data_IF_415103567413
#
_entry.id   IF_415103567413
#
_cell.length_a   1.000
_cell.length_b   1.000
_cell.length_c   1.000
_cell.angle_alpha   90.00
_cell.angle_beta   90.00
_cell.angle_gamma   90.00
#
_symmetry.space_group_name_H-M   'P 1'
#
loop_
_entity.id
_entity.type
_entity.pdbx_description
1 polymer ?
#
# COMPACT_ATOMS: atom_id res chain seq x y z
N UNK A 1 23.33 -14.19 -18.35
CA UNK A 1 23.28 -13.24 -16.84
C UNK A 1 22.39 -12.88 -15.95
N UNK A 2 21.60 -12.94 -16.41
CA UNK A 2 19.60 -12.42 -15.74
C UNK A 2 19.03 -13.50 -15.69
N UNK A 3 19.07 -14.89 -16.68
CA UNK A 3 18.37 -15.81 -16.07
C UNK A 3 19.50 -17.09 -15.03
N UNK A 4 20.29 -17.05 -15.03
CA UNK A 4 20.84 -17.82 -14.15
C UNK A 4 20.89 -16.87 -12.36
N UNK A 5 20.28 -15.36 -12.45
CA UNK A 5 20.47 -14.66 -11.16
C UNK A 5 18.32 -15.33 -10.74
N UNK A 6 17.87 -15.66 -11.70
CA UNK A 6 16.44 -15.99 -11.29
C UNK A 6 16.30 -17.80 -11.11
N UNK A 7 17.23 -18.22 -11.57
CA UNK A 7 17.08 -19.90 -10.84
C UNK A 7 16.82 -20.10 -9.47
N UNK A 8 17.67 -19.75 -8.70
CA UNK A 8 17.66 -19.44 -7.17
C UNK A 8 16.50 -19.17 -6.29
N UNK A 9 15.28 -18.64 -7.00
CA UNK A 9 14.10 -18.41 -6.93
C UNK A 9 13.32 -19.63 -7.31
N UNK A 10 13.32 -20.29 -8.33
CA UNK A 10 12.05 -21.18 -8.40
C UNK A 10 11.87 -22.58 -7.70
N UNK A 11 12.72 -23.12 -7.28
CA UNK A 11 12.96 -23.93 -5.92
C UNK A 11 12.21 -23.45 -5.28
N UNK A 12 12.70 -22.84 -4.34
CA UNK A 12 12.04 -22.12 -3.11
C UNK A 12 10.38 -21.41 -3.63
N UNK A 13 10.25 -21.13 -4.24
CA UNK A 13 8.57 -20.78 -4.86
C UNK A 13 7.75 -22.19 -5.17
N UNK A 14 8.32 -23.02 -5.78
CA UNK A 14 7.35 -24.47 -6.21
C UNK A 14 7.10 -25.10 -4.32
N UNK A 15 8.90 -25.16 -3.70
CA UNK A 15 8.78 -25.37 -2.37
C UNK A 15 7.14 -24.47 -1.55
N UNK A 16 7.59 -23.20 -1.66
CA UNK A 16 6.53 -22.00 -0.96
C UNK A 16 4.79 -22.91 -1.36
N UNK A 17 5.09 -22.83 -2.72
CA UNK A 17 3.70 -23.50 -3.44
C UNK A 17 3.34 -24.80 -3.24
N UNK A 18 3.70 -25.74 -2.85
CA UNK A 18 3.41 -27.33 -2.11
C UNK A 18 3.19 -27.07 -0.56
N UNK A 19 3.77 -26.07 -0.08
CA UNK A 19 3.50 -26.04 1.21
C UNK A 19 2.04 -25.46 1.38
N UNK A 20 1.68 -24.27 0.92
CA UNK A 20 0.50 -23.22 0.49
C UNK A 20 -0.67 -24.65 0.17
N UNK A 21 -0.53 -25.63 -0.99
CA UNK A 21 -1.27 -26.44 -1.23
C UNK A 21 -1.27 -27.47 0.13
N UNK A 22 -0.61 -27.79 0.70
CA UNK A 22 -0.46 -28.73 1.61
C UNK A 22 -1.19 -28.23 2.99
N UNK A 23 -1.27 -26.94 3.05
CA UNK A 23 -1.80 -25.96 3.97
C UNK A 23 -3.36 -26.08 3.83
N UNK A 24 -3.67 -25.77 2.76
CA UNK A 24 -5.23 -25.55 1.71
C UNK A 24 -5.72 -26.95 1.87
N UNK A 25 -4.78 -27.85 1.50
CA UNK A 25 -5.48 -29.38 1.31
C UNK A 25 -5.74 -30.05 3.23
N UNK A 26 -5.14 -29.74 3.77
CA UNK A 26 -5.34 -29.93 5.60
C UNK A 26 -6.42 -28.66 6.34
N UNK A 27 -6.64 -28.03 5.34
CA UNK A 27 -8.05 -27.05 5.95
C UNK A 27 -9.09 -27.89 6.21
N UNK A 28 -10.27 -27.55 6.88
CA UNK A 28 -11.59 -27.49 7.04
C UNK A 28 -12.28 -26.93 6.09
N UNK A 29 -13.07 -27.93 4.97
CA UNK A 29 -14.03 -26.93 3.86
C UNK A 29 -15.19 -25.78 4.21
N UNK A 30 -15.32 -26.41 5.65
CA UNK A 30 -16.58 -24.78 6.06
C UNK A 30 -15.26 -23.58 6.39
N UNK A 31 -13.93 -23.64 6.70
CA UNK A 31 -13.21 -22.64 7.20
C UNK A 31 -12.44 -22.02 5.54
N UNK A 32 -12.98 -22.41 4.44
CA UNK A 32 -12.88 -22.34 2.93
C UNK A 32 -14.20 -21.33 2.48
N UNK A 33 -15.26 -22.23 3.20
CA UNK A 33 -16.20 -20.85 2.22
C UNK A 33 -16.66 -19.92 3.18
N UNK A 34 -16.30 -19.95 4.61
CA UNK A 34 -16.53 -19.19 5.78
C UNK A 34 -15.35 -18.08 5.08
N UNK A 35 -13.90 -17.95 4.62
CA UNK A 35 -13.44 -16.99 5.07
C UNK A 35 -11.98 -17.14 5.27
N UNK A 36 -12.40 -17.80 6.32
CA UNK A 36 -11.35 -17.80 7.57
C UNK A 36 -9.98 -17.98 6.99
N UNK A 37 -9.71 -18.77 5.55
CA UNK A 37 -8.46 -18.89 5.44
C UNK A 37 -7.53 -17.58 5.13
N UNK A 38 -8.08 -16.88 4.43
CA UNK A 38 -7.24 -15.58 4.87
C UNK A 38 -6.53 -15.11 5.91
N UNK A 39 -7.26 -15.33 6.81
CA UNK A 39 -6.37 -14.89 8.51
C UNK A 39 -5.47 -16.24 8.61
N UNK A 40 -5.50 -16.78 8.10
CA UNK A 40 -4.91 -17.64 8.18
C UNK A 40 -3.27 -17.54 7.28
N UNK A 41 -3.88 -17.60 5.89
CA UNK A 41 -3.12 -17.19 5.33
C UNK A 41 -1.90 -15.40 5.34
N UNK A 42 -2.50 -14.45 6.06
CA UNK A 42 -2.11 -13.37 6.59
C UNK A 42 -0.92 -13.96 7.56
N UNK A 43 -1.42 -14.73 8.71
CA UNK A 43 -0.47 -15.01 9.55
C UNK A 43 0.74 -15.58 8.90
N UNK A 44 0.70 -16.66 8.26
CA UNK A 44 2.14 -17.31 7.22
C UNK A 44 2.65 -16.41 6.44
N UNK A 45 2.02 -15.29 5.95
CA UNK A 45 2.81 -14.19 5.73
C UNK A 45 3.56 -13.38 6.32
N UNK A 46 2.63 -12.83 7.40
CA UNK A 46 3.30 -11.82 8.39
C UNK A 46 4.37 -12.41 9.12
N UNK A 47 4.16 -13.68 10.15
CA UNK A 47 4.82 -14.15 10.92
C UNK A 47 6.42 -14.34 10.88
N UNK A 48 6.27 -15.33 9.23
CA UNK A 48 7.24 -15.76 9.54
C UNK A 48 8.73 -14.68 8.34
N UNK A 49 8.32 -14.31 7.25
CA UNK A 49 8.83 -12.91 6.58
C UNK A 49 9.49 -12.09 7.01
N UNK A 50 8.70 -11.56 7.77
CA UNK A 50 9.38 -10.21 8.50
C UNK A 50 10.52 -10.52 9.12
N UNK A 51 10.60 -11.55 10.15
CA UNK A 51 11.71 -11.93 10.58
C UNK A 51 12.60 -12.12 9.33
N UNK A 52 12.68 -12.67 8.07
CA UNK A 52 13.80 -12.76 7.61
C UNK A 52 14.56 -11.59 6.53
N UNK A 53 13.20 -11.18 6.13
CA UNK A 53 13.50 -9.66 4.93
C UNK A 53 13.50 -8.79 5.76
N UNK A 54 14.83 -7.99 5.21
CA UNK A 54 15.17 -6.83 6.13
C UNK A 54 15.83 -5.83 4.67
N UNK A 55 16.38 -4.39 4.93
CA UNK A 55 16.96 -3.86 4.14
C UNK A 55 18.37 -4.16 3.41
N UNK A 56 19.15 -4.86 4.53
CA UNK A 56 20.27 -5.79 4.50
C UNK A 56 20.24 -6.63 4.02
N UNK A 57 19.02 -7.70 4.01
CA UNK A 57 18.71 -8.43 3.07
C UNK A 57 18.72 -8.48 1.65
N UNK A 58 18.20 -7.56 1.11
CA UNK A 58 18.26 -6.84 -0.25
C UNK A 58 19.31 -6.23 -0.90
N UNK A 59 20.55 -5.46 -0.24
CA UNK A 59 21.61 -5.14 -0.44
C UNK A 59 22.30 -6.05 -0.49
N UNK A 60 22.81 -7.48 0.58
CA UNK A 60 23.50 -8.47 0.39
C UNK A 60 23.15 -9.26 -1.31
N UNK A 61 21.75 -9.71 -1.07
CA UNK A 61 21.25 -10.12 -2.43
C UNK A 61 21.54 -9.48 -4.12
N UNK A 62 21.31 -7.78 -3.57
CA UNK A 62 21.36 -7.05 -5.00
C UNK A 62 22.23 -5.93 -4.85
N UNK A 63 23.70 -6.33 -4.93
CA UNK A 63 24.81 -5.27 -4.12
C UNK A 63 24.64 -4.14 -5.02
N UNK A 64 24.92 -3.42 -4.85
CA UNK A 64 25.22 -1.98 -5.69
C UNK A 64 23.91 -1.23 -6.40
N UNK A 65 23.00 -2.05 -6.32
CA UNK A 65 21.56 -1.62 -7.23
C UNK A 65 20.43 -0.62 -6.20
N UNK A 66 19.99 0.40 -7.36
CA UNK A 66 19.73 1.92 -6.40
C UNK A 66 17.71 0.62 -6.04
N UNK A 67 17.02 0.97 -5.26
CA UNK A 67 15.72 0.34 -4.56
C UNK A 67 14.67 0.65 -5.55
N UNK A 68 14.87 1.39 -6.80
CA UNK A 68 14.21 1.26 -8.19
C UNK A 68 13.96 -0.01 -8.60
N UNK A 69 15.48 -0.18 -8.72
CA UNK A 69 15.73 -1.26 -9.78
C UNK A 69 15.85 -2.75 -9.17
N UNK A 70 15.72 -2.58 -7.72
CA UNK A 70 15.16 -4.18 -6.87
C UNK A 70 13.77 -4.16 -7.45
N UNK A 71 12.99 -2.92 -7.09
CA UNK A 71 11.87 -3.18 -6.90
C UNK A 71 11.04 -3.35 -8.16
N UNK A 72 11.57 -3.24 -9.55
CA UNK A 72 11.44 -3.88 -11.06
C UNK A 72 11.55 -5.36 -11.08
N UNK A 73 12.73 -5.75 -10.41
CA UNK A 73 13.39 -7.38 -10.28
C UNK A 73 12.04 -7.99 -9.69
N UNK A 74 11.95 -7.26 -8.44
CA UNK A 74 10.87 -8.05 -7.61
C UNK A 74 9.15 -7.99 -8.21
N UNK A 75 9.19 -7.23 -8.79
CA UNK A 75 7.40 -6.81 -9.73
C UNK A 75 7.87 -8.22 -10.62
N UNK A 76 8.83 -7.96 -11.60
CA UNK A 76 8.84 -9.08 -12.43
C UNK A 76 8.74 -10.75 -11.96
N UNK A 77 9.56 -10.79 -11.06
CA UNK A 77 9.56 -12.37 -10.51
C UNK A 77 8.09 -12.57 -10.06
N UNK A 78 7.68 -11.82 -9.15
CA UNK A 78 6.31 -11.72 -8.64
C UNK A 78 5.29 -12.07 -9.83
N UNK A 79 5.41 -11.43 -10.67
CA UNK A 79 4.18 -11.81 -12.04
C UNK A 79 4.88 -12.75 -12.69
N UNK A 80 5.97 -13.69 -12.63
CA UNK A 80 6.31 -14.62 -13.50
C UNK A 80 5.87 -15.97 -12.39
N UNK A 81 6.13 -15.41 -11.35
CA UNK A 81 5.11 -16.69 -10.55
C UNK A 81 3.86 -16.47 -10.10
N UNK A 82 2.98 -15.97 -10.10
CA UNK A 82 1.88 -15.78 -10.55
C UNK A 82 1.27 -16.13 -11.56
N UNK A 83 1.75 -16.21 -12.62
CA UNK A 83 1.47 -16.78 -13.66
C UNK A 83 1.48 -17.67 -14.00
N UNK A 84 2.65 -18.61 -13.08
CA UNK A 84 2.78 -20.42 -13.08
C UNK A 84 1.40 -20.35 -12.29
N UNK A 85 1.29 -20.35 -11.17
CA UNK A 85 0.12 -20.23 -10.41
C UNK A 85 -1.85 -20.28 -11.41
N UNK A 86 -1.65 -19.46 -11.93
CA UNK A 86 -2.59 -19.77 -13.00
C UNK A 86 -2.36 -20.45 -13.70
N UNK A 87 -1.59 -20.98 -14.50
CA UNK A 87 -0.84 -21.84 -15.17
C UNK A 87 -1.48 -23.51 -15.04
N UNK A 88 -1.43 -23.94 -13.75
CA UNK A 88 -1.25 -25.35 -13.02
C UNK A 88 -3.38 -25.55 -13.01
N UNK A 89 -3.93 -24.71 -12.49
CA UNK A 89 -5.29 -25.20 -12.64
C UNK A 89 -5.92 -25.03 -14.11
N UNK A 90 -5.56 -24.33 -15.10
CA UNK A 90 -5.87 -24.52 -16.48
C UNK A 90 -5.66 -26.22 -16.88
N UNK A 91 -5.11 -27.32 -16.22
CA UNK A 91 -5.71 -28.25 -16.83
C UNK A 91 -6.20 -29.56 -15.87
N UNK A 92 -6.66 -29.05 -14.85
CA UNK A 92 -7.82 -29.48 -14.07
C UNK A 92 -9.32 -28.83 -14.46
N UNK A 93 -9.53 -28.01 -15.09
CA UNK A 93 -10.82 -27.81 -15.33
C UNK A 93 -11.33 -28.33 -16.54
N UNK A 94 -10.56 -29.26 -17.79
CA UNK A 94 -10.79 -29.84 -18.57
C UNK A 94 -11.88 -31.12 -18.76
N UNK A 95 -11.47 -31.53 -16.99
CA UNK A 95 -12.04 -32.96 -17.21
C UNK A 95 -13.33 -33.24 -15.93
N UNK A 96 -12.98 -32.45 -15.09
CA UNK A 96 -14.07 -32.84 -14.34
C UNK A 96 -15.30 -32.39 -13.74
N UNK A 97 -15.67 -31.13 -14.20
CA UNK A 97 -16.84 -30.73 -14.72
C UNK A 97 -18.05 -30.90 -16.56
N UNK A 98 -17.44 -31.66 -17.10
CA UNK A 98 -17.66 -32.46 -17.85
C UNK A 98 -18.76 -33.66 -17.93
N UNK A 99 -18.09 -34.28 -16.67
CA UNK A 99 -18.84 -35.76 -16.03
C UNK A 99 -20.00 -35.32 -15.36
N UNK A 100 -20.14 -34.49 -14.65
CA UNK A 100 -21.48 -33.71 -14.12
C UNK A 100 -22.57 -33.43 -14.52
N UNK A 101 -22.69 -32.80 -16.27
CA UNK A 101 -23.36 -32.62 -16.93
C UNK A 101 -24.02 -33.54 -18.25
N UNK A 102 -23.39 -34.40 -18.11
CA UNK A 102 -23.81 -35.46 -19.10
C UNK A 102 -24.28 -37.02 -18.32
N UNK A 103 -25.55 -36.84 -17.73
CA UNK A 103 -26.08 -37.74 -17.10
C UNK A 103 -27.21 -37.18 -15.97
N UNK A 104 -28.84 -37.23 -16.80
CA UNK A 104 -30.05 -37.11 -15.88
C UNK A 104 -30.24 -36.11 -15.10
N UNK A 105 -30.84 -35.08 -14.92
CA UNK A 105 -31.85 -34.63 -14.08
C UNK A 105 -31.85 -34.57 -12.59
N UNK A 106 -31.26 -33.55 -12.08
CA UNK A 106 -32.19 -33.13 -10.31
C UNK A 106 -30.76 -33.59 -9.26
N UNK A 107 -29.53 -32.42 -9.15
CA UNK A 107 -29.09 -32.28 -7.80
C UNK A 107 -28.10 -31.08 -8.27
N UNK A 108 -28.77 -29.87 -8.65
CA UNK A 108 -28.27 -28.53 -8.14
C UNK A 108 -27.65 -28.64 -6.90
N UNK A 109 -26.41 -29.29 -6.30
CA UNK A 109 -25.49 -28.09 -5.02
C UNK A 109 -24.03 -29.08 -4.52
N UNK A 110 -23.74 -30.25 -4.97
CA UNK A 110 -22.43 -30.70 -4.89
C UNK A 110 -21.67 -30.14 -5.95
N UNK A 111 -21.03 -28.85 -5.91
CA UNK A 111 -19.46 -28.75 -6.45
C UNK A 111 -18.71 -29.79 -5.32
N UNK A 112 -17.93 -30.41 -6.21
CA UNK A 112 -17.03 -31.63 -5.49
C UNK A 112 -15.62 -30.68 -4.86
N UNK A 113 -15.60 -30.98 -2.90
CA UNK A 113 -14.88 -30.00 -2.67
C UNK A 113 -13.44 -29.94 -3.05
N UNK A 114 -12.75 -30.82 -3.87
CA UNK A 114 -11.39 -30.93 -4.27
C UNK A 114 -11.54 -29.53 -5.46
N UNK A 115 -12.31 -29.45 -5.72
CA UNK A 115 -12.08 -28.34 -7.47
C UNK A 115 -12.36 -26.88 -5.90
N UNK A 116 -13.06 -26.74 -5.48
CA UNK A 116 -13.04 -25.56 -4.92
C UNK A 116 -11.70 -25.48 -3.54
N UNK A 117 -11.06 -26.70 -3.21
CA UNK A 117 -9.58 -26.52 -2.37
C UNK A 117 -8.84 -26.28 -3.85
N UNK A 118 -8.47 -26.30 -4.93
CA UNK A 118 -7.42 -26.45 -5.61
C UNK A 118 -7.87 -24.37 -6.26
N UNK A 119 -8.97 -24.03 -6.02
CA UNK A 119 -9.07 -22.50 -6.92
C UNK A 119 -8.83 -21.73 -5.12
N UNK A 120 -8.93 -22.14 -4.16
CA UNK A 120 -8.48 -21.54 -2.95
C UNK A 120 -7.47 -21.71 -2.69
N UNK A 121 -6.51 -22.98 -3.02
CA UNK A 121 -4.69 -22.87 -2.85
C UNK A 121 -4.27 -22.01 -4.02
N UNK A 122 -4.27 -21.89 -4.87
CA UNK A 122 -4.20 -21.08 -5.97
C UNK A 122 -4.50 -19.14 -5.47
N UNK A 123 -5.76 -19.20 -4.95
CA UNK A 123 -6.35 -17.67 -5.09
C UNK A 123 -5.54 -17.27 -3.57
N UNK A 124 -4.70 -18.38 -2.49
CA UNK A 124 -3.98 -18.58 -1.33
C UNK A 124 -2.90 -17.93 -2.03
N UNK A 125 -2.27 -18.82 -2.87
CA UNK A 125 -1.10 -18.38 -3.30
C UNK A 125 -0.39 -16.97 -3.65
N UNK A 126 -1.53 -16.75 -4.73
CA UNK A 126 -1.52 -15.16 -5.24
C UNK A 126 -1.53 -14.26 -4.54
N UNK A 127 -2.55 -14.59 -3.40
CA UNK A 127 -2.57 -13.32 -2.30
C UNK A 127 -1.17 -13.32 -1.51
N UNK A 128 -0.97 -14.27 -1.48
CA UNK A 128 1.10 -14.45 -0.04
C UNK A 128 1.37 -13.94 -1.30
N UNK A 129 1.60 -14.45 -2.50
CA UNK A 129 2.64 -13.50 -3.19
C UNK A 129 2.69 -11.95 -3.44
N UNK A 130 1.48 -11.20 -3.74
CA UNK A 130 0.88 -9.91 -3.55
C UNK A 130 1.23 -9.16 -2.30
N UNK A 131 1.10 -9.99 -1.66
CA UNK A 131 1.09 -9.47 0.15
C UNK A 131 2.45 -9.06 0.33
N UNK A 132 3.71 -10.39 0.42
CA UNK A 132 5.35 -10.13 0.14
C UNK A 132 5.59 -9.23 -0.79
N UNK A 133 5.17 -9.42 -2.06
CA UNK A 133 5.64 -7.74 -2.59
C UNK A 133 5.53 -6.22 -2.30
N UNK A 134 4.10 -6.10 -1.59
CA UNK A 134 3.78 -5.42 -1.25
C UNK A 134 4.74 -4.80 -0.31
N UNK A 135 5.14 -6.15 0.75
CA UNK A 135 5.93 -5.47 1.78
C UNK A 135 7.45 -5.33 1.61
N UNK A 136 8.01 -6.67 0.57
CA UNK A 136 9.28 -6.44 -0.15
C UNK A 136 9.37 -4.82 -0.37
N UNK A 137 8.21 -3.70 -1.51
CA UNK A 137 8.72 -2.83 -1.48
C UNK A 137 8.47 -2.06 -0.66
N UNK A 138 8.02 -1.90 0.58
CA UNK A 138 7.94 -1.23 1.48
C UNK A 138 9.16 -1.10 2.30
N UNK A 139 10.26 -2.65 2.55
CA UNK A 139 11.51 -2.20 2.97
C UNK A 139 12.54 -1.69 1.96
N UNK A 140 12.22 -1.77 0.96
CA UNK A 140 13.26 -1.08 -0.32
C UNK A 140 13.34 0.16 -0.17
N UNK A 141 12.07 0.62 0.07
CA UNK A 141 11.30 2.28 -0.13
C UNK A 141 12.02 2.92 1.80
N UNK A 142 12.36 2.18 2.16
CA UNK A 142 12.98 2.11 3.80
C UNK A 142 11.65 2.68 4.49
N UNK A 143 10.39 2.23 4.78
CA UNK A 143 9.11 2.20 5.13
C UNK A 143 8.82 0.86 5.27
N UNK A 144 9.22 -0.25 6.38
CA UNK A 144 9.37 -1.50 6.47
C UNK A 144 7.42 -1.52 7.11
N UNK A 145 6.80 -2.08 6.59
CA UNK A 145 5.03 -2.04 7.22
C UNK A 145 5.32 -2.21 8.60
N UNK A 146 4.38 -1.93 9.68
CA UNK A 146 4.69 -2.01 10.81
C UNK A 146 2.67 -2.99 10.82
N UNK A 147 2.97 -3.99 11.11
CA UNK A 147 1.98 -5.15 11.64
C UNK A 147 1.40 -5.34 12.59
N UNK A 148 2.06 -4.45 13.31
CA UNK A 148 1.20 -4.15 14.78
C UNK A 148 0.43 -2.92 14.51
N UNK A 149 0.75 -1.79 13.35
CA UNK A 149 0.21 -0.96 13.33
C UNK A 149 -1.35 -1.17 12.69
N UNK A 150 -2.99 -0.60 13.00
CA UNK A 150 -3.70 -1.07 12.01
C UNK A 150 -3.86 -0.26 10.77
N UNK A 151 -3.47 0.85 11.10
CA UNK A 151 -3.37 1.89 9.55
C UNK A 151 -2.64 1.35 8.50
N UNK A 152 -1.46 0.46 8.94
CA UNK A 152 -0.66 -0.04 7.88
C UNK A 152 -1.47 -1.44 7.35
N UNK A 153 -1.55 -2.59 8.77
CA UNK A 153 -2.44 -3.39 7.33
C UNK A 153 -3.65 -3.46 6.60
N UNK A 154 -4.37 -2.06 6.88
CA UNK A 154 -5.11 -1.82 6.21
C UNK A 154 -4.97 -1.30 4.86
N UNK A 155 -3.78 -0.50 4.88
CA UNK A 155 -2.91 -0.11 3.75
C UNK A 155 -2.12 -1.20 2.88
N UNK A 156 -1.89 -2.05 3.49
CA UNK A 156 -1.60 -3.47 2.75
C UNK A 156 -2.81 -4.33 1.99
N UNK A 157 -3.84 -4.65 2.54
CA UNK A 157 -5.18 -5.13 2.36
C UNK A 157 -5.32 -4.39 0.95
N UNK A 158 -5.64 -3.09 0.93
CA UNK A 158 -5.94 -2.52 0.14
C UNK A 158 -5.55 -2.29 -1.09
N UNK A 159 -4.28 -1.59 -0.69
CA UNK A 159 -2.98 -1.80 -1.69
C UNK A 159 -3.09 -3.20 -2.75
N UNK A 160 -2.68 -4.24 -1.77
CA UNK A 160 -2.83 -5.74 -2.22
C UNK A 160 -3.70 -6.45 -3.45
N UNK A 161 -5.24 -5.69 -2.56
CA UNK A 161 -6.48 -6.38 -2.67
C UNK A 161 -7.52 -5.53 -3.82
N UNK A 162 -6.79 -4.00 -3.75
CA UNK A 162 -7.67 -3.28 -4.87
C UNK A 162 -9.20 -3.14 -4.41
N UNK A 163 -9.57 -3.37 -3.13
CA UNK A 163 -10.59 -3.07 -2.45
C UNK A 163 -10.42 -1.13 -2.79
N UNK A 164 -11.30 -0.54 -3.20
CA UNK A 164 -11.87 0.69 -2.93
C UNK A 164 -12.72 0.85 -1.79
N UNK A 165 -12.07 0.87 -0.33
CA UNK A 165 -13.02 0.68 0.51
C UNK A 165 -14.21 2.05 0.23
N UNK A 166 -14.00 2.79 -0.36
CA UNK A 166 -15.40 3.77 -0.64
C UNK A 166 -16.68 3.37 -1.59
N UNK A 167 -16.13 2.51 -2.95
CA UNK A 167 -17.13 2.38 -3.72
C UNK A 167 -17.94 1.06 -4.16
N UNK A 168 -17.37 0.03 -3.16
CA UNK A 168 -17.66 -1.31 -3.22
C UNK A 168 -18.52 -1.40 -1.90
N UNK A 169 -18.69 -0.82 -1.16
CA UNK A 169 -19.16 -1.13 0.23
C UNK A 169 -21.01 -0.81 0.12
N UNK A 170 -21.60 -2.01 -0.17
CA UNK A 170 -23.04 -1.57 -0.25
C UNK A 170 -23.03 -2.20 1.38
N UNK A 171 -24.32 -1.51 1.72
CA UNK A 171 -24.18 -1.88 3.40
C UNK A 171 -23.89 -2.73 4.12
N UNK A 172 -23.87 -3.87 3.75
CA UNK A 172 -23.25 -4.89 4.52
C UNK A 172 -21.48 -4.93 5.40
N UNK A 173 -20.55 -3.77 4.85
CA UNK A 173 -19.65 -3.66 4.94
C UNK A 173 -18.83 -2.41 5.73
N UNK A 174 -19.70 -1.86 6.31
CA UNK A 174 -19.72 -0.35 6.84
C UNK A 174 -19.38 -0.97 8.53
N UNK A 175 -18.74 -2.36 9.31
CA UNK A 175 -18.39 -2.54 10.13
C UNK A 175 -16.66 -2.79 9.87
N UNK A 176 -16.15 -2.55 8.90
CA UNK A 176 -14.67 -2.79 8.70
C UNK A 176 -13.82 -1.11 9.38
N UNK A 177 -13.88 -1.11 10.42
CA UNK A 177 -13.46 0.16 10.91
C UNK A 177 -12.06 0.17 11.38
N UNK A 178 -11.17 1.26 11.48
CA UNK A 178 -10.11 1.47 11.96
C UNK A 178 -9.64 0.42 13.93
N UNK A 179 -10.88 0.60 14.59
CA UNK A 179 -10.84 -0.02 15.56
C UNK A 179 -11.00 -1.56 15.63
N UNK A 180 -11.49 -2.40 14.73
CA UNK A 180 -11.42 -4.02 14.35
C UNK A 180 -9.87 -4.47 14.17
N UNK A 181 -8.84 -3.61 13.81
CA UNK A 181 -7.56 -4.15 13.51
C UNK A 181 -6.92 -3.76 14.90
N UNK A 182 -7.47 -2.61 15.66
CA UNK A 182 -6.43 -2.64 16.76
C UNK A 182 -7.01 -3.67 17.97
N UNK A 183 -7.69 -4.73 17.49
CA UNK A 183 -8.18 -6.11 18.14
C UNK A 183 -7.11 -7.08 17.83
N UNK A 184 -7.22 -7.12 16.25
CA UNK A 184 -6.15 -8.08 15.73
C UNK A 184 -4.86 -7.94 16.78
N UNK A 185 -4.25 -6.82 16.78
CA UNK A 185 -2.49 -6.49 17.13
C UNK A 185 -2.66 -7.12 18.95
N UNK A 186 -3.40 -7.03 19.73
CA UNK A 186 -3.39 -6.69 21.36
C UNK A 186 -3.55 -7.96 22.07
N UNK A 187 -4.13 -9.21 20.62
CA UNK A 187 -4.02 -10.48 21.50
C UNK A 187 -3.54 -11.40 20.72
N UNK A 188 -2.49 -11.33 19.43
CA UNK A 188 -1.56 -12.00 19.52
C UNK A 188 -0.28 -12.33 20.60
N UNK A 189 -0.26 -10.95 20.97
CA UNK A 189 1.06 -11.29 22.00
C UNK A 189 0.78 -11.67 23.64
N UNK A 190 -0.36 -11.57 24.11
CA UNK A 190 -1.16 -12.25 25.13
C UNK A 190 -2.07 -12.93 24.86
N UNK A 191 -1.50 -14.67 24.66
CA UNK A 191 -2.85 -15.75 24.68
C UNK A 191 -4.46 -15.38 24.96
N UNK A 192 -5.12 -15.44 23.72
CA UNK A 192 -6.40 -16.15 23.93
C UNK A 192 -6.90 -15.92 22.55
N UNK A 193 -7.58 -17.12 21.91
CA UNK A 193 -7.11 -16.94 20.86
C UNK A 193 -8.40 -17.05 19.65
N UNK A 194 -9.33 -17.11 20.08
CA UNK A 194 -10.80 -17.57 19.75
C UNK A 194 -11.62 -16.19 19.38
N UNK A 195 -11.75 -15.28 19.40
CA UNK A 195 -12.26 -14.08 19.30
C UNK A 195 -12.19 -13.25 18.20
N UNK A 196 -10.28 -12.74 18.60
CA UNK A 196 -10.15 -11.71 17.92
C UNK A 196 -10.49 -11.95 15.76
N UNK A 197 -10.76 -13.17 15.43
CA UNK A 197 -10.97 -13.62 14.39
C UNK A 197 -12.08 -13.33 13.20
N UNK A 198 -13.07 -12.82 14.02
CA UNK A 198 -14.50 -12.56 13.18
C UNK A 198 -15.05 -12.07 11.89
N UNK A 199 -13.53 -10.81 11.67
CA UNK A 199 -14.05 -10.07 9.96
C UNK A 199 -13.15 -10.78 9.45
N UNK A 200 -11.79 -11.15 9.48
CA UNK A 200 -11.15 -11.66 8.43
C UNK A 200 -11.65 -12.07 7.62
N UNK A 201 -12.52 -13.30 7.78
CA UNK A 201 -13.66 -14.27 6.61
C UNK A 201 -14.29 -13.05 5.97
N UNK A 202 -14.52 -12.14 5.78
CA UNK A 202 -15.45 -11.22 4.97
C UNK A 202 -14.52 -11.13 3.39
N UNK A 203 -13.24 -10.51 3.69
CA UNK A 203 -12.16 -10.87 2.65
C UNK A 203 -11.93 -12.02 2.08
N UNK A 204 -12.01 -13.02 2.63
CA UNK A 204 -11.60 -14.35 2.47
C UNK A 204 -12.44 -14.76 1.27
N UNK A 205 -14.02 -14.01 1.97
CA UNK A 205 -15.65 -14.30 0.80
C UNK A 205 -15.26 -13.43 -0.12
N UNK A 206 -14.97 -12.04 -0.24
CA UNK A 206 -14.83 -11.09 -1.09
C UNK A 206 -13.90 -11.85 -2.28
N UNK A 207 -12.75 -11.95 -1.50
CA UNK A 207 -11.72 -12.50 -2.64
C UNK A 207 -12.47 -13.91 -3.68
N UNK A 208 -12.95 -15.00 -2.87
CA UNK A 208 -13.83 -16.26 -3.28
C UNK A 208 -15.15 -16.03 -4.04
N UNK A 209 -15.89 -15.09 -3.73
CA UNK A 209 -16.71 -14.29 -4.53
C UNK A 209 -16.64 -13.94 -5.83
N UNK A 210 -15.40 -13.01 -5.56
CA UNK A 210 -15.41 -11.86 -6.40
C UNK A 210 -14.64 -12.88 -8.22
N UNK A 211 -13.71 -14.45 -7.49
CA UNK A 211 -13.51 -14.70 -8.56
C UNK A 211 -14.15 -15.84 -9.15
N UNK A 212 -15.24 -16.68 -7.82
CA UNK A 212 -16.31 -18.09 -8.48
C UNK A 212 -17.38 -17.67 -9.31
N UNK A 213 -18.10 -16.02 -9.23
CA UNK A 213 -19.34 -15.77 -9.58
C UNK A 213 -18.76 -15.30 -11.01
N UNK A 214 -17.76 -15.04 -11.73
CA UNK A 214 -17.29 -13.79 -13.00
C UNK A 214 -16.83 -15.45 -13.45
N UNK A 215 -16.63 -16.63 -13.39
CA UNK A 215 -16.29 -17.84 -13.79
C UNK A 215 -17.18 -18.96 -14.15
N UNK A 216 -18.31 -19.31 -13.27
CA UNK A 216 -19.33 -20.10 -13.48
C UNK A 216 -20.71 -20.02 -13.83
N UNK A 217 -20.50 -18.82 -15.47
CA UNK A 217 -20.87 -19.19 -16.31
C UNK A 217 -21.46 -20.37 -17.44
N UNK A 218 -22.22 -21.23 -17.46
CA UNK A 218 -22.12 -22.26 -18.82
C UNK A 218 -22.27 -21.21 -20.02
N UNK A 219 -21.14 -21.84 -21.04
CA UNK A 219 -21.20 -21.09 -22.52
C UNK A 219 -20.13 -20.15 -22.42
N UNK A 220 -18.89 -20.34 -22.72
CA UNK A 220 -17.58 -19.36 -22.54
C UNK A 220 -17.58 -17.87 -21.68
N UNK A 221 -17.10 -18.17 -20.99
CA UNK A 221 -15.59 -17.72 -21.21
C UNK A 221 -14.34 -18.15 -20.16
N UNK A 222 -13.14 -18.58 -20.23
CA UNK A 222 -12.34 -18.66 -19.13
C UNK A 222 -11.83 -17.63 -19.54
N UNK A 223 -11.27 -16.52 -18.45
CA UNK A 223 -10.37 -15.62 -19.35
C UNK A 223 -9.44 -16.42 -18.31
N UNK A 224 -8.27 -16.68 -19.15
CA UNK A 224 -7.34 -16.86 -19.16
C UNK A 224 -5.88 -16.92 -17.74
N UNK A 225 -5.94 -17.83 -17.05
CA UNK A 225 -5.66 -17.59 -15.38
C UNK A 225 -4.32 -17.23 -15.57
N UNK A 226 -3.11 -17.39 -16.30
CA UNK A 226 -2.40 -16.86 -16.29
C UNK A 226 -2.16 -15.53 -16.68
N UNK A 227 -2.58 -15.28 -17.78
CA UNK A 227 -2.63 -13.53 -18.35
C UNK A 227 -3.11 -12.90 -16.95
N UNK A 228 -4.32 -13.34 -16.54
CA UNK A 228 -5.16 -12.41 -15.20
C UNK A 228 -4.16 -11.94 -14.24
N UNK A 229 -3.88 -13.16 -13.74
CA UNK A 229 -2.51 -12.52 -12.49
C UNK A 229 -1.81 -12.77 -12.79
N UNK A 230 -0.76 -12.50 -13.63
CA UNK A 230 0.24 -11.41 -14.17
C UNK A 230 0.24 -9.99 -14.42
N UNK A 231 -0.75 -9.49 -14.92
CA UNK A 231 -1.36 -8.27 -15.06
C UNK A 231 -1.32 -7.53 -13.75
N UNK A 232 -2.29 -8.29 -12.89
CA UNK A 232 -3.08 -7.63 -11.26
C UNK A 232 -1.81 -7.67 -10.83
N UNK A 233 -0.80 -8.91 -10.26
CA UNK A 233 0.38 -8.72 -9.74
C UNK A 233 1.36 -7.57 -9.91
N UNK A 234 1.22 -7.20 -11.55
CA UNK A 234 2.23 -6.22 -12.00
C UNK A 234 1.69 -4.52 -11.32
N UNK A 235 0.09 -5.20 -11.83
CA UNK A 235 -1.01 -3.48 -11.05
C UNK A 235 -0.64 -3.29 -9.73
N UNK A 236 -0.55 -4.40 -9.10
CA UNK A 236 -0.56 -3.95 -7.41
C UNK A 236 1.00 -3.57 -7.00
N UNK A 237 2.40 -4.04 -7.86
CA UNK A 237 3.38 -4.28 -7.65
C UNK A 237 3.92 -2.08 -7.90
N UNK A 238 2.91 -1.83 -9.18
CA UNK A 238 3.24 -0.64 -9.77
C UNK A 238 2.58 0.00 -8.56
N UNK A 239 1.43 0.02 -8.05
CA UNK A 239 0.79 0.33 -6.94
C UNK A 239 1.85 0.77 -5.54
N UNK A 240 2.35 -0.33 -5.46
CA UNK A 240 2.91 0.06 -3.90
C UNK A 240 4.14 0.65 -4.17
N UNK A 241 5.22 0.46 -5.28
CA UNK A 241 6.00 1.06 -5.73
C UNK A 241 5.71 2.56 -5.85
N UNK A 242 4.58 3.45 -6.53
CA UNK A 242 4.20 4.48 -6.41
C UNK A 242 3.90 5.02 -4.97
N UNK A 243 3.18 4.53 -3.90
CA UNK A 243 2.85 4.56 -2.58
C UNK A 243 4.06 5.01 -1.66
N UNK A 244 4.80 3.85 -1.73
CA UNK A 244 6.67 3.63 -1.08
C UNK A 244 7.52 4.43 -1.66
N UNK A 245 7.59 4.57 -2.88
CA UNK A 245 8.50 5.49 -3.28
C UNK A 245 7.70 6.98 -3.40
N UNK A 246 7.10 7.44 -3.37
CA UNK A 246 6.68 8.92 -2.88
C UNK A 246 6.71 9.48 -1.52
N UNK A 247 6.73 8.30 -0.23
CA UNK A 247 6.76 8.49 0.91
C UNK A 247 8.42 8.49 0.79
N UNK A 248 9.40 7.68 0.34
CA UNK A 248 10.55 7.93 0.52
C UNK A 248 11.18 9.46 0.12
N UNK A 249 10.80 9.70 -1.32
CA UNK A 249 11.20 11.10 -1.88
C UNK A 249 10.69 12.10 -0.84
N UNK A 250 9.26 12.14 0.12
CA UNK A 250 8.96 13.13 1.00
C UNK A 250 10.35 12.90 2.20
N UNK A 251 10.66 12.01 2.13
CA UNK A 251 11.41 11.65 3.74
C UNK A 251 12.56 12.48 2.85
N UNK A 252 13.19 12.09 1.83
CA UNK A 252 14.48 13.03 1.40
C UNK A 252 14.22 14.01 0.46
N UNK A 253 12.89 14.89 0.41
CA UNK A 253 12.51 16.02 0.15
C UNK A 253 12.89 16.86 1.44
N UNK A 254 12.64 16.36 2.85
CA UNK A 254 12.58 16.69 4.03
C UNK A 254 13.32 16.38 4.90
N UNK A 255 15.03 15.92 4.60
CA UNK A 255 15.97 15.64 4.83
C UNK A 255 16.99 16.22 4.35
N UNK A 256 16.89 16.86 3.12
CA UNK A 256 17.45 17.24 2.30
C UNK A 256 17.63 19.08 2.66
N UNK A 257 16.15 19.05 2.95
CA UNK A 257 15.37 20.40 3.46
C UNK A 257 16.89 21.30 4.28
N UNK A 258 17.24 22.86 4.14
CA UNK A 258 17.72 23.52 4.43
C UNK A 258 16.90 24.36 6.10
N UNK A 259 16.89 23.53 7.49
CA UNK A 259 16.10 24.23 7.95
C UNK A 259 16.41 25.10 9.10
N UNK A 260 17.85 24.67 9.13
CA UNK A 260 18.89 25.66 10.15
C UNK A 260 19.22 26.94 9.29
N UNK A 261 18.22 27.71 8.10
CA UNK A 261 18.09 29.39 7.77
C UNK A 261 17.16 29.82 8.24
N UNK A 262 15.51 29.23 9.19
CA UNK A 262 14.57 29.33 9.28
C UNK A 262 14.78 29.57 10.76
N UNK A 263 14.30 30.89 11.16
CA UNK A 263 14.09 31.13 12.63
C UNK A 263 12.85 30.55 13.46
N UNK A 264 11.72 31.16 12.88
CA UNK A 264 9.96 30.67 13.13
C UNK A 264 9.97 29.33 12.51
N UNK A 265 10.41 28.11 13.10
CA UNK A 265 9.72 26.69 12.98
C UNK A 265 7.72 26.56 13.44
N UNK A 266 7.81 26.91 14.07
CA UNK A 266 6.30 27.29 14.21
C UNK A 266 5.17 28.31 13.16
N UNK A 267 6.21 29.29 12.82
CA UNK A 267 5.22 30.07 11.48
C UNK A 267 5.47 29.51 10.24
N UNK A 268 6.86 28.37 9.48
CA UNK A 268 7.00 27.51 9.29
C UNK A 268 5.98 26.37 9.36
N UNK A 269 5.57 25.68 9.72
CA UNK A 269 4.87 24.84 9.86
C UNK A 269 3.27 25.31 9.58
N UNK A 270 2.86 26.96 10.42
CA UNK A 270 2.04 27.46 10.06
C UNK A 270 1.75 27.39 8.34
N UNK A 271 2.60 27.65 7.85
CA UNK A 271 2.75 28.04 6.26
C UNK A 271 2.51 26.76 5.41
N UNK A 272 2.96 25.70 5.72
CA UNK A 272 3.26 24.63 5.35
C UNK A 272 1.55 23.76 5.61
N UNK A 273 0.82 23.95 6.13
CA UNK A 273 -0.54 23.82 7.21
C UNK A 273 -1.33 24.72 6.05
N UNK A 274 -1.23 25.76 5.65
CA UNK A 274 -1.93 26.54 4.88
C UNK A 274 -2.03 26.57 3.64
N UNK A 275 -0.89 25.66 3.30
CA UNK A 275 -1.00 25.13 2.01
C UNK A 275 -1.57 23.83 1.54
N UNK A 276 -1.36 23.25 2.25
CA UNK A 276 -1.93 21.47 2.30
C UNK A 276 -3.40 22.01 2.16
N UNK A 277 -3.89 22.35 3.57
CA UNK A 277 -4.95 22.62 3.83
C UNK A 277 -6.35 24.10 2.65
N UNK A 278 -5.68 24.71 1.67
CA UNK A 278 -6.22 25.00 1.38
C UNK A 278 -7.47 24.92 0.40
N UNK A 279 -7.41 23.69 0.19
CA UNK A 279 -8.63 22.74 -0.18
C UNK A 279 -9.39 22.47 0.75
N UNK A 280 -9.38 22.63 1.62
CA UNK A 280 -10.00 22.04 2.64
C UNK A 280 -9.99 20.58 2.97
N UNK A 281 -8.99 19.83 2.66
CA UNK A 281 -8.72 18.55 2.49
C UNK A 281 -7.16 18.02 3.02
N UNK A 282 -7.19 16.88 3.70
CA UNK A 282 -5.63 16.53 3.78
C UNK A 282 -5.53 15.04 3.27
N UNK A 283 -4.65 15.39 2.18
CA UNK A 283 -4.37 13.70 1.39
C UNK A 283 -3.35 13.11 2.39
N UNK A 284 -2.85 11.97 2.45
CA UNK A 284 -1.79 10.94 3.24
C UNK A 284 -0.42 11.53 2.87
N UNK A 285 -0.04 11.69 1.38
CA UNK A 285 1.15 12.14 1.32
C UNK A 285 1.15 13.50 1.85
N UNK A 286 0.62 14.73 1.34
CA UNK A 286 0.76 15.97 2.78
C UNK A 286 0.66 15.44 4.30
N UNK A 287 0.16 14.62 4.30
CA UNK A 287 -0.02 14.26 6.09
C UNK A 287 1.65 13.93 6.43
N UNK A 288 2.01 13.36 5.86
CA UNK A 288 3.41 12.44 5.42
C UNK A 288 4.43 13.67 6.02
N UNK A 289 4.42 14.53 4.72
CA UNK A 289 4.99 15.37 4.46
C UNK A 289 5.37 16.21 6.08
N UNK A 290 3.88 17.10 6.07
CA UNK A 290 4.35 17.74 7.79
C UNK A 290 4.38 16.92 8.48
N UNK A 291 4.24 15.77 9.07
CA UNK A 291 4.86 14.95 9.74
C UNK A 291 6.60 14.25 9.76
N UNK A 292 7.21 14.62 8.38
CA UNK A 292 8.38 14.76 8.34
C UNK A 292 9.15 15.77 8.88
N UNK A 293 8.58 17.19 8.75
CA UNK A 293 9.04 18.34 9.17
C UNK A 293 9.04 18.27 10.58
N UNK A 294 7.74 17.80 10.82
CA UNK A 294 7.77 18.15 12.58
C UNK A 294 8.51 17.49 13.24
N UNK A 295 8.47 16.18 12.71
CA UNK A 295 10.02 14.80 13.35
C UNK A 295 11.23 15.67 13.30
N UNK A 296 11.49 16.28 12.16
CA UNK A 296 13.38 16.75 11.69
C UNK A 296 13.15 18.06 12.65
N UNK A 297 11.94 18.74 12.74
CA UNK A 297 12.36 20.05 13.54
C UNK A 297 12.04 19.59 15.30
N UNK A 298 11.88 18.64 15.28
CA UNK A 298 11.92 17.88 17.25
C UNK A 298 13.24 17.76 17.24
N UNK A 299 13.65 16.84 16.20
CA UNK A 299 15.35 15.93 16.15
C UNK A 299 16.47 17.24 16.22
N UNK A 300 16.15 18.41 15.45
CA UNK A 300 16.88 19.49 15.80
C UNK A 300 16.99 20.19 17.25
N UNK A 301 16.32 20.23 17.98
CA UNK A 301 15.79 20.73 18.97
C UNK A 301 15.14 21.72 19.44
N UNK A 302 13.91 21.81 18.53
CA UNK A 302 12.97 22.68 18.38
C UNK A 302 11.55 22.68 18.87
N UNK A 303 11.42 21.69 19.99
CA UNK A 303 9.98 21.02 20.47
C UNK A 303 9.03 21.91 20.85
N UNK A 304 9.41 23.13 21.31
CA UNK A 304 8.51 23.93 21.78
C UNK A 304 7.83 24.48 20.55
N UNK A 305 8.37 24.62 19.36
CA UNK A 305 7.70 25.17 18.59
C UNK A 305 6.65 23.88 17.66
N UNK A 306 6.89 22.73 17.86
CA UNK A 306 5.90 21.63 17.27
C UNK A 306 5.26 21.47 18.08
N UNK A 307 5.15 21.48 19.71
CA UNK A 307 3.98 21.99 20.64
C UNK A 307 2.96 22.89 20.43
N UNK A 308 3.50 24.34 20.27
CA UNK A 308 2.82 25.11 20.06
C UNK A 308 1.72 25.14 18.38
N UNK A 309 2.30 24.59 17.62
CA UNK A 309 1.84 24.35 16.74
C UNK A 309 0.76 23.20 16.70
N UNK A 310 1.19 22.24 17.38
CA UNK A 310 0.39 21.02 17.31
C UNK A 310 -1.18 21.25 18.27
N UNK A 311 -0.88 22.62 18.76
CA UNK A 311 -2.23 22.74 20.19
C UNK A 311 -2.80 24.00 19.10
N UNK A 312 -2.38 24.04 18.17
CA UNK A 312 -2.96 25.30 17.10
C UNK A 312 -4.44 24.64 16.79
N UNK A 313 -5.42 25.43 16.75
CA UNK A 313 -6.85 25.07 16.15
C UNK A 313 -7.49 25.99 15.19
N UNK A 314 -7.18 27.38 15.66
CA UNK A 314 -7.59 28.53 14.41
C UNK A 314 -6.54 28.59 13.63
N UNK A 315 -6.26 28.48 12.37
CA UNK A 315 -5.06 29.06 11.33
C UNK A 315 -5.60 30.79 11.08
N UNK A 316 -5.72 31.59 11.16
CA UNK A 316 -5.64 33.22 11.03
C UNK A 316 -4.87 33.12 9.88
N UNK A 317 -5.30 32.63 8.43
CA UNK A 317 -4.47 32.91 6.97
C UNK A 317 -3.67 34.21 7.15
N UNK A 318 -4.26 35.27 7.10
CA UNK A 318 -4.12 36.87 7.12
C UNK A 318 -2.63 36.97 8.22
N UNK A 319 -3.14 36.74 9.29
CA UNK A 319 -2.06 37.22 10.40
C UNK A 319 -0.73 36.45 10.04
N UNK A 320 -0.92 34.64 9.89
CA UNK A 320 0.28 33.55 9.37
C UNK A 320 0.55 34.71 8.07
N UNK A 321 0.16 35.05 7.33
CA UNK A 321 0.82 35.27 6.02
C UNK A 321 1.71 37.14 6.02
N UNK A 322 1.22 37.83 7.25
CA UNK A 322 1.52 39.47 7.41
C UNK A 322 2.82 38.96 7.75
N UNK A 323 2.92 37.66 8.94
CA UNK A 323 4.14 37.57 9.71
C UNK A 323 5.24 37.14 8.65
N UNK A 324 5.65 36.81 7.20
CA UNK A 324 6.36 36.92 6.28
C UNK A 324 7.05 37.78 6.31
N UNK A 325 6.61 39.45 6.37
CA UNK A 325 7.45 40.67 6.37
C UNK A 325 8.36 40.73 7.54
N UNK A 326 7.85 39.81 8.20
CA UNK A 326 9.39 39.75 9.51
C UNK A 326 10.46 38.99 9.03
N UNK A 327 10.53 38.27 8.03
CA UNK A 327 11.41 37.37 7.57
C UNK A 327 12.37 37.92 6.78
N UNK A 328 13.88 37.25 6.81
CA UNK A 328 14.55 37.48 6.00
C UNK A 328 14.27 37.54 4.30
N UNK A 329 15.01 37.77 2.98
CA UNK A 329 14.54 37.41 1.88
C UNK A 329 14.95 35.96 1.16
N UNK A 330 15.91 35.73 2.15
CA UNK A 330 16.52 34.14 1.96
C UNK A 330 15.90 33.29 2.98
N UNK A 331 15.15 33.68 3.83
CA UNK A 331 14.20 32.94 4.64
C UNK A 331 12.64 32.59 4.00
N UNK A 332 12.50 33.46 3.32
CA UNK A 332 10.81 33.28 2.62
C UNK A 332 11.06 32.74 1.29
N UNK A 333 11.90 32.75 0.74
CA UNK A 333 12.87 32.20 -0.25
C UNK A 333 12.83 30.74 0.13
N UNK A 334 13.42 30.52 1.10
CA UNK A 334 13.67 29.00 1.79
C UNK A 334 12.26 28.37 1.82
N UNK A 335 11.27 28.95 3.05
CA UNK A 335 10.11 29.18 3.58
C UNK A 335 9.22 28.31 1.75
N UNK A 336 9.43 29.56 1.05
CA UNK A 336 8.28 29.15 -0.19
C UNK A 336 8.82 28.06 -1.04
N UNK A 337 10.08 27.45 -1.24
CA UNK A 337 10.40 26.02 -1.48
C UNK A 337 9.62 25.16 -1.15
N UNK A 338 9.51 24.74 0.45
CA UNK A 338 9.13 24.05 0.87
C UNK A 338 7.20 24.25 0.75
N UNK A 339 6.66 25.59 0.65
CA UNK A 339 5.04 25.75 0.31
C UNK A 339 5.04 25.10 -0.93
N UNK A 340 6.10 25.20 -2.06
CA UNK A 340 5.53 24.51 -3.42
C UNK A 340 6.00 22.52 -3.60
N UNK A 341 6.73 22.57 -2.45
CA UNK A 341 6.52 21.20 -2.48
C UNK A 341 5.39 20.18 -1.61
N UNK A 342 4.97 21.09 -0.75
CA UNK A 342 3.62 20.66 -0.03
C UNK A 342 2.38 20.33 -0.82
N UNK A 343 2.15 21.69 -1.97
CA UNK A 343 1.29 21.36 -2.94
C UNK A 343 1.71 20.60 -3.90
N UNK A 344 2.47 19.93 -4.16
CA UNK A 344 2.66 19.08 -5.14
C UNK A 344 3.16 17.56 -4.80
N UNK A 345 2.97 17.22 -3.53
CA UNK A 345 3.32 15.77 -3.09
C UNK A 345 2.80 14.98 -3.19
N UNK A 346 1.23 15.12 -3.50
CA UNK A 346 0.32 13.99 -3.96
C UNK A 346 0.41 13.94 -5.22
N UNK A 347 -0.03 15.00 -5.56
CA UNK A 347 0.15 14.99 -7.40
C UNK A 347 -0.07 16.53 -7.84
N UNK A 348 -0.50 16.77 -9.21
CA UNK A 348 -0.89 18.50 -9.38
C UNK A 348 -0.88 19.23 -8.39
N UNK A 349 -1.18 20.35 -8.49
CA UNK A 349 -1.90 21.27 -7.67
C UNK A 349 -3.11 21.61 -8.32
N UNK A 350 -4.46 21.60 -7.37
CA UNK A 350 -5.24 22.09 -7.50
C UNK A 350 -5.41 23.89 -7.77
N UNK A 351 -6.70 24.65 -8.72
CA UNK A 351 -6.77 25.63 -9.07
C UNK A 351 -6.48 26.91 -7.06
N UNK A 352 -7.07 25.71 -6.63
CA UNK A 352 -7.33 26.51 -4.72
C UNK A 352 -5.37 26.43 -4.07
N UNK A 353 -4.67 25.91 -4.51
CA UNK A 353 -3.84 25.57 -4.05
C UNK A 353 -2.37 26.59 -4.97
N UNK A 354 -2.64 26.50 -6.32
CA UNK A 354 -1.90 27.61 -7.15
C UNK A 354 -2.23 28.96 -6.73
N UNK A 355 -3.53 29.45 -6.39
CA UNK A 355 -3.94 31.14 -5.68
C UNK A 355 -3.54 31.25 -4.35
N UNK A 356 -3.32 29.70 -3.83
CA UNK A 356 -2.71 30.00 -2.57
C UNK A 356 -1.31 30.70 -2.61
N UNK A 357 0.04 29.51 -3.75
CA UNK A 357 0.87 29.99 -4.06
C UNK A 357 1.18 30.87 -4.03
N UNK A 358 0.81 31.64 -5.44
CA UNK A 358 0.59 32.97 -6.01
C UNK A 358 0.21 34.15 -4.58
N UNK A 359 -0.39 33.81 -3.69
CA UNK A 359 -0.57 34.91 -3.03
C UNK A 359 0.86 35.19 -1.90
N UNK A 360 1.46 34.27 -1.31
CA UNK A 360 2.32 34.17 -0.51
C UNK A 360 3.40 34.47 -1.88
N UNK A 361 3.61 34.53 -3.32
CA UNK A 361 4.49 34.85 -4.13
C UNK A 361 4.75 36.47 -4.00
N UNK A 362 3.12 36.94 -3.83
CA UNK A 362 2.79 38.52 -3.71
C UNK A 362 3.41 38.84 -2.10
N UNK A 363 3.01 38.37 -1.27
CA UNK A 363 3.22 39.01 0.25
C UNK A 363 4.26 38.88 0.44
N UNK A 364 5.28 37.44 -0.27
CA UNK A 364 6.26 37.50 0.39
C UNK A 364 7.76 38.04 -0.66
N UNK A 365 7.45 38.82 -1.71
CA UNK A 365 8.14 39.39 -3.15
C UNK A 365 9.05 38.74 -3.50
N UNK A 366 8.37 37.49 -4.01
CA UNK A 366 9.23 36.40 -4.57
C UNK A 366 9.20 35.80 -6.14
N UNK A 367 9.99 35.48 -7.50
CA UNK A 367 9.92 35.53 -8.22
C UNK A 367 9.32 34.03 -8.05
N UNK A 368 8.40 33.88 -9.18
CA UNK A 368 7.92 32.69 -9.35
C UNK A 368 7.65 32.11 -10.54
N UNK A 369 7.52 30.73 -11.12
CA UNK A 369 7.67 30.31 -12.77
C UNK A 369 6.48 28.81 -11.86
N UNK A 370 5.54 28.73 -12.69
CA UNK A 370 4.68 28.01 -12.32
C UNK A 370 4.48 26.49 -13.48
N UNK A 371 5.73 26.99 -14.68
CA UNK A 371 6.38 25.21 -15.02
C UNK A 371 7.49 24.68 -14.59
N UNK A 372 8.08 25.69 -13.18
CA UNK A 372 8.97 24.07 -12.20
C UNK A 372 7.67 23.94 -10.86
N UNK A 373 7.05 24.22 -10.88
CA UNK A 373 6.16 23.64 -10.09
C UNK A 373 5.92 22.25 -10.68
N UNK A 374 5.39 21.97 -11.86
CA UNK A 374 5.00 20.98 -12.60
C UNK A 374 5.59 19.85 -12.71
N UNK A 375 7.08 20.47 -12.88
CA UNK A 375 8.44 19.59 -12.77
C UNK A 375 9.25 19.23 -11.57
N UNK A 376 8.55 19.91 -10.34
CA UNK A 376 8.98 19.40 -9.26
C UNK A 376 7.49 18.05 -8.41
N UNK A 377 6.86 18.63 -8.94
CA UNK A 377 5.72 17.71 -9.32
C UNK A 377 5.58 16.16 -9.53
N UNK A 378 6.64 15.96 -11.04
CA UNK A 378 7.04 14.70 -11.26
C UNK A 378 8.25 13.62 -10.35
N UNK A 379 8.55 15.14 -9.29
CA UNK A 379 9.70 13.97 -7.98
C UNK A 379 9.21 13.15 -7.62
N UNK A 380 7.74 13.26 -7.31
CA UNK A 380 6.66 12.73 -6.52
C UNK A 380 5.91 11.75 -7.22
N UNK A 381 6.25 11.72 -8.55
CA UNK A 381 4.84 10.84 -9.95
C UNK A 381 5.80 9.45 -9.78
#
# INVERSE_FOLDING_TARGET
>A
MVDQLLDGTEESSRKTLEEIKTFFRNMMPEDIYKGAWFEKLLYLALSNYQKKVTAEYFQKEYPGLPPDAIVDLRIALAKKYAAISGGMTSLAYSGAVVATIGKRGGASKVIIPAAITTLVADLGYTSLLQLRLAYDISILYGHPLDYDDPQDLTDLIDLAFGVKAGEALNKSLQQLAPEFIRVFIKKTLTGSSLQALKALPVVGKYLLQNKIIKGAIPGINIPLGVGLNYYNTGQIGKRARTKYRRRAAIDEAVRDFPLEGIQNKCLFLNLIWLAIYSDKKVTRPEAWFLRAFTTRIQEIGSIPDVENFSKQVNFDKEEILNLLANCSIEERQTIFKAICIAVVVDDKPSDTELAFVREVVHRADIAFDENGLNELAKKFG
#
